data_IF_467836418934
#
_entry.id   IF_467836418934
#
_cell.length_a   1.000
_cell.length_b   1.000
_cell.length_c   1.000
_cell.angle_alpha   90.00
_cell.angle_beta   90.00
_cell.angle_gamma   90.00
#
_symmetry.space_group_name_H-M   'P 1'
#
loop_
_entity.id
_entity.type
_entity.pdbx_description
1 polymer ?
#
# COMPACT_ATOMS: atom_id res chain seq x y z
N UNK A 1 27.24 -1.66 28.47
CA UNK A 1 26.30 -1.15 27.89
C UNK A 1 25.74 -2.73 27.30
N UNK A 2 24.74 -2.69 28.74
CA UNK A 2 23.72 -4.26 27.84
C UNK A 2 22.36 -3.34 26.87
N UNK A 3 22.91 -4.13 26.04
CA UNK A 3 21.70 -4.17 24.76
C UNK A 3 20.72 -4.90 25.58
N UNK A 4 19.63 -4.19 25.86
CA UNK A 4 18.45 -4.95 26.01
C UNK A 4 17.92 -5.98 24.63
N UNK A 5 17.52 -7.18 24.87
CA UNK A 5 17.23 -8.16 23.67
C UNK A 5 15.89 -7.15 22.87
N UNK A 6 16.28 -6.92 21.64
CA UNK A 6 15.44 -5.80 20.74
C UNK A 6 13.96 -6.58 20.70
N UNK A 7 13.23 -6.36 21.62
CA UNK A 7 11.70 -6.79 21.59
C UNK A 7 11.37 -6.75 19.98
N UNK A 8 10.18 -7.96 19.29
CA UNK A 8 9.88 -7.80 18.46
C UNK A 8 9.08 -6.59 18.51
N UNK A 9 9.30 -6.12 17.20
CA UNK A 9 8.13 -4.38 17.08
C UNK A 9 6.75 -5.52 16.86
N UNK A 10 5.75 -4.53 17.10
CA UNK A 10 4.61 -5.01 17.03
C UNK A 10 4.00 -4.38 15.53
N UNK A 11 4.80 -4.04 15.24
CA UNK A 11 4.38 -3.49 13.62
C UNK A 11 5.21 -2.96 12.87
N UNK A 12 5.37 -3.84 11.23
CA UNK A 12 6.15 -3.93 10.50
C UNK A 12 5.63 -2.36 9.45
N UNK A 13 5.83 -1.47 9.41
CA UNK A 13 5.35 -0.11 7.92
C UNK A 13 6.01 -0.76 6.99
N UNK A 14 5.55 -1.11 6.21
CA UNK A 14 6.37 -1.37 4.44
C UNK A 14 5.88 -0.64 3.40
N UNK A 15 6.83 0.05 2.94
CA UNK A 15 6.17 1.47 1.61
C UNK A 15 7.13 0.63 1.09
N UNK A 16 7.15 0.63 -0.28
CA UNK A 16 7.36 0.58 -1.65
C UNK A 16 7.91 1.79 -2.73
N UNK A 17 9.04 2.11 -3.01
CA UNK A 17 9.50 3.20 -3.12
C UNK A 17 9.98 3.18 -4.73
N UNK A 18 9.54 4.08 -5.54
CA UNK A 18 10.59 4.10 -6.52
C UNK A 18 10.63 5.25 -7.35
N UNK A 19 11.49 5.80 -6.98
CA UNK A 19 11.82 7.61 -8.07
C UNK A 19 10.95 8.15 -6.80
N UNK A 20 10.90 8.45 -5.37
CA UNK A 20 10.00 9.08 -4.83
C UNK A 20 10.51 9.86 -3.92
N UNK A 21 11.61 10.63 -4.37
CA UNK A 21 11.91 11.75 -3.55
C UNK A 21 11.09 12.90 -3.10
N UNK A 22 10.45 13.08 -4.07
CA UNK A 22 9.60 13.86 -4.23
C UNK A 22 8.32 14.27 -2.87
N UNK A 23 8.12 13.04 -2.95
CA UNK A 23 6.85 12.40 -2.07
C UNK A 23 7.12 11.65 -0.67
N UNK A 24 7.65 11.13 -0.66
CA UNK A 24 8.57 9.93 0.67
C UNK A 24 8.59 11.17 1.72
N UNK A 25 9.03 12.08 1.86
CA UNK A 25 9.30 13.02 3.17
C UNK A 25 8.31 13.02 3.74
N UNK A 26 7.14 13.56 2.60
CA UNK A 26 5.58 13.63 3.16
C UNK A 26 5.17 12.87 3.89
N UNK A 27 5.27 11.61 3.28
CA UNK A 27 4.79 10.45 4.16
C UNK A 27 5.49 10.12 5.64
N UNK A 28 6.47 10.30 5.52
CA UNK A 28 7.48 10.07 6.11
C UNK A 28 7.26 10.52 7.51
N UNK A 29 6.84 12.55 7.80
CA UNK A 29 6.57 12.90 8.29
C UNK A 29 4.91 12.39 9.36
N UNK A 30 4.57 12.00 8.09
CA UNK A 30 3.45 11.57 8.84
C UNK A 30 3.14 10.19 9.38
N UNK A 31 3.95 9.73 9.03
CA UNK A 31 4.66 8.40 9.53
C UNK A 31 4.87 8.71 11.00
N UNK A 32 5.55 9.36 11.47
CA UNK A 32 6.78 10.14 12.98
C UNK A 32 5.41 10.43 13.35
N UNK A 33 4.17 10.77 13.39
CA UNK A 33 3.36 11.65 13.73
C UNK A 33 2.63 10.82 14.17
N UNK A 34 2.33 9.10 13.24
CA UNK A 34 1.27 8.20 13.89
C UNK A 34 2.15 7.14 15.03
N UNK A 35 3.52 7.25 14.90
CA UNK A 35 4.03 6.73 15.57
C UNK A 35 4.09 7.30 17.06
N UNK A 36 4.32 8.88 17.31
CA UNK A 36 4.30 9.13 18.06
C UNK A 36 2.95 9.39 19.13
N UNK A 37 1.63 8.91 18.13
CA UNK A 37 0.41 8.76 18.95
C UNK A 37 0.28 7.70 19.28
N UNK A 38 0.76 6.59 18.58
CA UNK A 38 0.64 4.90 18.82
C UNK A 38 0.81 4.76 20.28
N UNK A 39 -0.63 4.23 21.30
CA UNK A 39 -0.58 3.74 22.69
C UNK A 39 0.81 2.72 23.19
N UNK A 40 1.48 1.94 22.36
CA UNK A 40 2.18 1.18 22.13
C UNK A 40 3.74 1.44 22.56
N UNK A 41 3.91 2.69 22.04
CA UNK A 41 5.29 3.86 22.11
C UNK A 41 5.77 3.38 20.86
N UNK A 42 6.43 4.55 20.18
CA UNK A 42 7.15 4.45 18.99
C UNK A 42 8.08 3.36 18.25
N UNK A 43 8.67 2.94 19.44
CA UNK A 43 9.62 1.72 19.63
C UNK A 43 9.03 0.26 18.90
N UNK A 44 7.32 0.62 19.17
CA UNK A 44 6.51 -0.66 18.50
C UNK A 44 6.91 -0.73 17.00
N UNK A 45 7.27 -0.01 16.28
CA UNK A 45 7.05 0.49 15.08
C UNK A 45 8.01 0.66 14.08
N UNK A 46 8.57 -0.56 13.19
CA UNK A 46 9.79 -0.81 13.03
C UNK A 46 9.17 0.36 10.99
N UNK A 47 10.23 0.65 10.36
CA UNK A 47 9.48 1.29 9.29
C UNK A 47 10.55 0.81 7.91
N UNK A 48 10.13 0.12 7.02
CA UNK A 48 10.70 -0.62 5.79
C UNK A 48 10.59 0.27 4.62
N UNK A 49 11.16 0.93 4.07
CA UNK A 49 11.62 1.16 2.54
C UNK A 49 11.90 0.55 2.25
N UNK A 50 11.33 -0.50 0.56
CA UNK A 50 11.53 -1.77 -0.15
C UNK A 50 12.05 -0.05 -1.49
N UNK A 51 13.56 0.10 -1.40
CA UNK A 51 13.78 0.48 -2.70
C UNK A 51 13.71 -0.26 -3.93
N UNK A 52 13.06 0.26 -4.81
CA UNK A 52 12.93 -0.51 -6.62
C UNK A 52 13.86 -0.29 -7.46
N UNK A 53 15.11 -0.30 -7.01
CA UNK A 53 16.10 0.21 -7.95
C UNK A 53 16.04 1.99 -8.30
N UNK A 54 15.55 2.90 -7.23
CA UNK A 54 15.28 4.43 -7.98
C UNK A 54 16.97 5.05 -8.06
N UNK A 55 16.98 5.90 -8.80
CA UNK A 55 18.05 6.61 -9.54
C UNK A 55 17.91 8.11 -9.30
N UNK A 56 17.26 8.50 -8.11
CA UNK A 56 17.26 10.00 -7.21
C UNK A 56 17.97 8.90 -5.92
N UNK A 57 17.04 10.49 -5.01
CA UNK A 57 17.85 10.69 -3.50
C UNK A 57 16.61 9.82 -2.65
N UNK A 58 15.22 8.41 -3.50
CA UNK A 58 14.43 8.23 -2.53
C UNK A 58 15.18 7.57 -1.84
N UNK A 59 16.14 6.37 -1.88
CA UNK A 59 17.00 5.64 -0.85
C UNK A 59 17.86 6.26 0.11
N UNK A 60 18.29 7.59 0.35
CA UNK A 60 19.01 8.18 0.63
C UNK A 60 17.81 8.62 1.62
N UNK A 61 17.01 9.44 1.31
CA UNK A 61 15.97 10.29 2.64
C UNK A 61 15.17 9.38 3.26
N UNK A 62 15.05 7.73 2.89
CA UNK A 62 14.86 6.83 3.65
C UNK A 62 15.79 6.39 4.92
N UNK A 63 16.96 6.33 4.55
CA UNK A 63 18.11 5.84 5.36
C UNK A 63 18.18 7.26 6.27
N UNK A 64 18.28 8.67 5.89
CA UNK A 64 18.36 9.83 6.85
C UNK A 64 16.98 9.87 7.24
N UNK A 65 16.12 9.35 7.39
CA UNK A 65 14.78 9.16 7.76
C UNK A 65 14.51 8.05 9.04
N UNK A 66 15.58 7.54 9.37
CA UNK A 66 15.93 6.44 10.12
C UNK A 66 15.31 4.96 9.69
N UNK A 67 14.85 4.63 8.54
CA UNK A 67 14.32 3.67 8.20
C UNK A 67 14.93 2.46 7.38
N UNK A 68 14.29 0.89 7.77
CA UNK A 68 15.40 0.12 7.27
C UNK A 68 15.44 -0.19 5.46
N UNK A 69 16.12 0.13 5.09
CA UNK A 69 16.13 0.58 3.12
C UNK A 69 16.91 -1.35 2.86
N UNK A 70 15.71 -1.86 2.14
CA UNK A 70 15.62 -2.83 2.00
C UNK A 70 15.52 -2.79 -0.04
N UNK A 71 16.51 -3.66 -1.15
CA UNK A 71 16.53 -3.00 -2.17
C UNK A 71 16.01 -4.20 -2.98
N UNK A 72 14.89 -3.82 -3.80
CA UNK A 72 14.37 -4.75 -4.66
C UNK A 72 14.72 -4.47 -6.09
N UNK A 73 15.20 -5.01 -7.06
CA UNK A 73 15.08 -4.98 -8.53
C UNK A 73 14.42 -4.96 -9.36
N UNK A 74 13.33 -6.14 -9.20
CA UNK A 74 12.38 -6.21 -9.99
C UNK A 74 11.09 -5.20 -9.93
N UNK A 75 11.03 -5.21 -11.02
CA UNK A 75 10.16 -4.17 -11.35
C UNK A 75 8.94 -4.63 -11.29
N UNK A 76 8.21 -5.20 -10.35
CA UNK A 76 6.78 -5.57 -9.73
C UNK A 76 6.73 -5.49 -8.30
N UNK A 77 5.58 -4.18 -8.33
CA UNK A 77 5.23 -4.43 -7.34
C UNK A 77 4.75 -5.19 -6.18
N UNK A 78 4.11 -6.25 -6.64
CA UNK A 78 4.01 -7.24 -5.69
C UNK A 78 5.13 -7.86 -5.13
N UNK A 79 6.21 -8.06 -5.49
CA UNK A 79 7.94 -8.64 -5.65
C UNK A 79 8.07 -7.37 -4.54
N UNK A 80 8.01 -6.17 -4.80
CA UNK A 80 8.64 -4.95 -4.01
C UNK A 80 8.37 -5.17 -2.30
N UNK A 81 6.99 -5.40 -2.36
CA UNK A 81 6.26 -5.26 -0.75
C UNK A 81 6.18 -7.09 -0.41
N UNK A 82 6.51 -7.79 -1.26
CA UNK A 82 6.98 -9.42 -0.70
C UNK A 82 8.35 -8.78 -0.16
N UNK A 83 9.34 -8.34 -0.68
CA UNK A 83 10.95 -8.24 0.00
C UNK A 83 10.73 -7.46 1.35
N UNK A 84 10.05 -6.40 1.19
CA UNK A 84 9.14 -6.10 2.12
C UNK A 84 8.73 -6.36 3.45
N UNK A 85 8.01 -7.58 2.89
CA UNK A 85 7.89 -8.66 4.44
C UNK A 85 8.61 -9.08 4.71
N UNK A 86 9.69 -10.14 3.82
CA UNK A 86 10.38 -11.00 4.06
C UNK A 86 11.33 -10.43 4.93
N UNK A 87 11.89 -9.15 4.98
CA UNK A 87 13.00 -8.51 5.66
C UNK A 87 12.12 -7.36 7.01
N UNK A 88 10.67 -7.80 7.55
CA UNK A 88 9.86 -7.22 8.40
C UNK A 88 10.19 -7.88 9.77
N UNK A 89 10.10 -7.46 10.63
CA UNK A 89 10.30 -8.51 11.98
C UNK A 89 9.37 -8.17 12.95
N UNK A 90 8.06 -7.31 12.82
CA UNK A 90 6.98 -7.08 13.57
C UNK A 90 5.77 -8.37 12.98
N UNK A 91 4.74 -8.70 13.90
CA UNK A 91 3.67 -9.43 14.07
C UNK A 91 2.36 -8.96 13.07
N UNK A 92 2.61 -7.78 12.50
CA UNK A 92 1.55 -6.90 11.93
C UNK A 92 2.30 -5.95 10.95
N UNK A 93 2.02 -6.48 9.50
CA UNK A 93 2.38 -6.18 8.49
C UNK A 93 1.42 -4.91 8.31
N UNK A 94 1.70 -3.53 7.62
CA UNK A 94 1.25 -2.60 7.45
C UNK A 94 1.47 -1.84 6.35
N UNK A 95 0.73 -2.24 4.66
CA UNK A 95 1.60 -1.45 3.60
C UNK A 95 1.14 -0.22 3.48
N UNK A 96 1.69 0.80 3.08
CA UNK A 96 1.46 2.14 2.54
C UNK A 96 2.31 2.45 1.16
N UNK A 97 1.49 3.22 0.23
CA UNK A 97 2.50 3.56 -1.14
C UNK A 97 3.32 5.23 -0.49
N UNK A 98 4.59 5.12 -0.78
CA UNK A 98 5.40 6.23 -0.67
C UNK A 98 5.08 7.42 -1.24
N UNK A 99 3.50 8.09 -1.94
CA UNK A 99 3.31 8.85 -2.41
C UNK A 99 1.66 9.19 -1.53
N UNK A 100 1.41 8.45 -0.73
CA UNK A 100 0.39 9.21 0.48
C UNK A 100 0.88 9.17 1.82
N UNK A 101 -0.39 9.41 2.50
CA UNK A 101 -0.35 10.29 4.11
C UNK A 101 -0.92 9.34 5.22
N UNK A 102 -0.28 8.61 6.61
CA UNK A 102 -1.16 8.44 7.59
C UNK A 102 -2.26 9.12 8.43
N UNK A 103 -2.60 8.99 8.56
CA UNK A 103 -3.74 9.27 9.72
C UNK A 103 -2.81 9.29 10.72
N UNK A 104 -2.87 9.97 11.87
CA UNK A 104 -2.22 10.06 13.16
C UNK A 104 -2.38 8.87 14.44
N UNK A 105 -3.65 8.43 14.21
CA UNK A 105 -4.28 7.30 14.62
C UNK A 105 -4.50 6.03 13.90
N UNK A 106 -3.77 5.71 12.89
CA UNK A 106 -3.63 4.42 12.04
C UNK A 106 -3.08 3.24 12.83
N UNK A 107 -1.96 3.29 13.42
CA UNK A 107 -1.73 1.95 14.30
C UNK A 107 -2.32 1.50 15.27
N UNK A 108 -3.30 2.79 16.46
CA UNK A 108 -4.21 2.44 17.17
C UNK A 108 -5.86 1.71 16.29
N UNK A 109 -5.76 2.72 15.45
CA UNK A 109 -6.77 1.94 15.09
C UNK A 109 -6.69 0.51 14.78
N UNK A 110 -5.55 0.30 13.58
CA UNK A 110 -5.42 -1.36 13.41
C UNK A 110 -5.37 -2.34 14.67
N UNK A 111 -4.94 -1.69 16.19
CA UNK A 111 -4.74 -2.87 17.29
C UNK A 111 -5.75 -2.74 17.67
N UNK A 112 -6.96 -2.29 17.43
CA UNK A 112 -8.84 -1.94 18.31
C UNK A 112 -9.19 -3.30 17.23
N UNK A 113 -8.61 -3.04 15.69
CA UNK A 113 -9.36 -3.77 15.09
C UNK A 113 -9.46 -5.14 15.25
N UNK A 114 -7.86 -5.96 15.61
CA UNK A 114 -7.46 -6.80 15.19
C UNK A 114 -7.63 -7.07 16.81
N UNK A 115 -7.41 -6.72 17.88
CA UNK A 115 -7.90 -7.14 19.29
C UNK A 115 -9.28 -8.09 19.50
N UNK A 116 -10.27 -7.17 18.33
CA UNK A 116 -11.66 -7.93 18.85
C UNK A 116 -11.53 -9.51 18.13
N UNK A 117 -10.47 -9.93 17.81
CA UNK A 117 -10.27 -11.59 17.37
C UNK A 117 -11.44 -11.43 15.83
N UNK A 118 -11.81 -10.74 15.59
CA UNK A 118 -12.93 -11.13 14.87
C UNK A 118 -12.42 -10.70 13.26
N UNK A 119 -11.20 -10.29 13.40
CA UNK A 119 -10.41 -9.57 12.09
C UNK A 119 -9.42 -10.12 11.78
N UNK A 120 -9.34 -10.26 10.41
CA UNK A 120 -8.17 -11.44 9.91
C UNK A 120 -6.92 -9.87 9.13
N UNK A 121 -7.69 -9.42 8.54
CA UNK A 121 -6.99 -8.23 7.61
C UNK A 121 -7.78 -7.02 7.49
N UNK A 122 -7.16 -5.70 7.27
CA UNK A 122 -8.47 -4.86 7.01
C UNK A 122 -7.54 -3.59 5.66
N UNK A 123 -8.47 -2.40 5.46
CA UNK A 123 -7.68 -1.44 5.06
C UNK A 123 -8.33 -0.15 5.82
N UNK A 124 -7.57 0.84 5.28
CA UNK A 124 -8.02 2.44 5.78
C UNK A 124 -9.21 2.85 4.46
N UNK A 125 -10.08 3.36 4.61
CA UNK A 125 -10.37 4.31 3.51
C UNK A 125 -9.46 5.57 3.33
N UNK A 126 -10.05 5.80 2.08
CA UNK A 126 -9.06 7.14 1.57
C UNK A 126 -10.02 8.55 1.61
N UNK A 127 -9.03 9.69 1.85
CA UNK A 127 -9.89 10.57 1.54
C UNK A 127 -8.54 11.11 0.44
N UNK A 128 -9.31 11.89 -0.49
CA UNK A 128 -8.27 13.03 -1.19
C UNK A 128 -7.45 14.00 -1.07
N UNK A 129 -6.20 14.26 -1.47
CA UNK A 129 -5.68 15.14 -1.15
C UNK A 129 -6.21 16.63 -1.84
N UNK A 130 -6.65 16.74 -2.97
CA UNK A 130 -7.58 17.42 -3.32
C UNK A 130 -8.84 16.40 -3.69
N UNK A 131 -9.69 17.93 -3.90
CA UNK A 131 -11.23 17.39 -4.84
C UNK A 131 -11.65 18.06 -6.07
N UNK A 132 -12.25 17.59 -7.33
CA UNK A 132 -12.15 18.36 -8.06
C UNK A 132 -13.79 17.59 -8.45
N UNK A 133 -14.64 18.48 -9.58
CA UNK A 133 -15.14 17.34 -10.00
C UNK A 133 -15.13 16.23 -10.77
N UNK A 134 -14.29 16.07 -11.71
CA UNK A 134 -14.12 14.65 -12.18
C UNK A 134 -13.19 13.57 -11.05
N UNK A 135 -12.71 14.32 -10.22
CA UNK A 135 -12.64 13.42 -9.06
C UNK A 135 -13.48 12.97 -8.03
N UNK A 136 -14.24 14.10 -7.65
CA UNK A 136 -15.70 13.81 -7.34
C UNK A 136 -16.60 12.45 -8.27
N UNK A 137 -16.89 13.00 -9.58
CA UNK A 137 -17.22 11.77 -10.40
C UNK A 137 -16.52 10.35 -10.30
N UNK A 138 -15.57 10.33 -10.37
CA UNK A 138 -14.92 8.61 -10.16
C UNK A 138 -14.94 8.21 -8.49
N UNK A 139 -14.84 9.06 -7.93
CA UNK A 139 -15.16 8.75 -6.18
C UNK A 139 -16.92 8.02 -6.32
N UNK A 140 -18.08 8.83 -6.90
CA UNK A 140 -19.21 8.53 -6.75
C UNK A 140 -19.58 7.00 -7.60
N UNK A 141 -18.15 6.98 -8.72
CA UNK A 141 -18.33 5.38 -9.52
C UNK A 141 -17.77 4.00 -8.23
N UNK A 142 -16.81 4.51 -7.51
CA UNK A 142 -15.56 3.91 -6.98
C UNK A 142 -16.12 3.47 -5.82
N UNK A 143 -16.95 4.46 -4.93
CA UNK A 143 -17.16 4.49 -3.66
C UNK A 143 -17.77 3.22 -3.28
N UNK A 144 -18.99 3.16 -3.96
CA UNK A 144 -20.24 2.43 -4.15
C UNK A 144 -19.73 0.55 -4.50
N UNK A 145 -18.49 0.87 -4.86
CA UNK A 145 -18.24 -0.53 -5.18
C UNK A 145 -17.10 -1.44 -4.20
N UNK A 146 -16.25 -0.59 -3.61
CA UNK A 146 -15.50 -0.64 -2.54
C UNK A 146 -16.08 -0.83 -1.12
N UNK A 147 -17.11 -0.28 -1.12
CA UNK A 147 -18.33 -0.63 0.34
C UNK A 147 -18.85 -1.79 -0.35
N UNK A 148 -19.30 -2.17 -1.39
CA UNK A 148 -19.56 -3.71 -1.15
C UNK A 148 -18.81 -4.82 -1.61
N UNK A 149 -17.29 -4.17 -1.69
CA UNK A 149 -16.10 -5.35 -1.70
C UNK A 149 -15.65 -5.33 -0.12
N UNK A 150 -15.69 -4.17 0.47
CA UNK A 150 -15.09 -3.90 1.81
C UNK A 150 -13.08 -3.82 1.50
N UNK A 151 -13.09 -3.90 0.12
CA UNK A 151 -11.60 -3.71 -0.56
C UNK A 151 -11.00 -2.44 -0.41
N UNK A 152 -10.96 -1.53 0.51
CA UNK A 152 -10.39 0.10 0.73
C UNK A 152 -8.51 -0.43 0.37
N UNK A 153 -8.35 0.41 0.26
CA UNK A 153 -6.54 0.11 -0.44
C UNK A 153 -5.51 1.68 0.09
N UNK A 154 -6.24 1.77 0.96
CA UNK A 154 -5.54 3.37 1.58
C UNK A 154 -4.22 2.80 2.37
N UNK A 155 -4.24 2.04 3.44
CA UNK A 155 -3.01 1.15 4.50
C UNK A 155 -3.91 0.53 4.23
N UNK A 156 -2.91 -1.12 4.33
CA UNK A 156 -3.72 -2.44 3.80
C UNK A 156 -3.09 -2.56 5.06
N UNK A 157 -3.35 -3.89 6.11
CA UNK A 157 -2.76 -4.81 7.31
C UNK A 157 -3.41 -5.63 7.11
N UNK A 158 -2.36 -6.71 7.78
CA UNK A 158 -3.03 -8.26 8.58
C UNK A 158 -1.96 -8.52 9.19
N UNK A 159 -2.16 -9.85 9.76
CA UNK A 159 -1.11 -10.57 10.84
C UNK A 159 0.42 -10.82 10.01
N UNK A 160 1.49 -10.74 10.56
CA UNK A 160 2.05 -11.97 9.64
C UNK A 160 2.00 -13.39 9.35
N UNK A 161 1.87 -14.13 10.53
CA UNK A 161 1.05 -15.55 10.44
C UNK A 161 0.03 -15.59 8.94
N UNK A 162 -1.24 -14.80 9.23
CA UNK A 162 -2.16 -15.04 7.51
C UNK A 162 -1.17 -14.38 6.69
N UNK A 163 -0.12 -13.39 6.18
CA UNK A 163 0.08 -13.33 5.45
C UNK A 163 1.63 -14.10 4.78
N UNK A 164 2.23 -14.94 5.88
CA UNK A 164 2.87 -15.96 5.19
C UNK A 164 1.67 -17.38 5.33
N UNK A 165 0.64 -17.55 5.53
CA UNK A 165 -0.36 -18.32 5.24
C UNK A 165 -1.15 -18.62 4.38
N UNK A 166 -0.93 -17.19 3.31
CA UNK A 166 -1.67 -17.30 1.69
C UNK A 166 0.06 -17.21 0.86
N UNK A 167 0.97 -16.79 1.31
CA UNK A 167 2.12 -17.13 0.61
C UNK A 167 2.49 -15.62 -0.24
N UNK A 168 1.83 -14.92 0.71
CA UNK A 168 2.28 -13.25 0.34
C UNK A 168 1.28 -12.51 -0.80
N UNK A 169 1.77 -11.25 -1.07
CA UNK A 169 1.50 -11.18 -2.71
C UNK A 169 1.79 -11.66 -3.98
N UNK A 170 1.04 -12.37 -4.90
CA UNK A 170 0.85 -12.65 -5.93
C UNK A 170 1.68 -12.04 -7.20
N UNK A 171 2.81 -12.62 -7.40
CA UNK A 171 3.82 -11.82 -8.12
C UNK A 171 3.41 -11.45 -9.57
N UNK A 172 2.68 -12.59 -9.99
CA UNK A 172 1.82 -12.88 -11.44
C UNK A 172 1.11 -12.15 -11.77
N UNK A 173 0.65 -11.25 -11.02
CA UNK A 173 -0.45 -10.08 -10.75
C UNK A 173 0.43 -8.76 -11.10
N UNK A 174 0.11 -8.26 -12.16
CA UNK A 174 0.36 -6.99 -12.69
C UNK A 174 -0.40 -5.95 -12.24
N UNK A 175 -1.99 -6.12 -11.62
CA UNK A 175 -2.30 -5.07 -11.14
C UNK A 175 -3.63 -5.69 -10.07
N UNK A 176 -3.81 -4.54 -9.19
CA UNK A 176 -5.05 -4.57 -8.41
C UNK A 176 -4.58 -6.20 -7.20
N UNK A 177 -3.37 -6.34 -7.17
CA UNK A 177 -2.61 -7.10 -6.18
C UNK A 177 -2.85 -6.98 -4.80
N UNK A 178 -3.52 -5.75 -4.44
CA UNK A 178 -3.57 -5.64 -2.84
C UNK A 178 -5.20 -5.85 -2.65
N UNK A 179 -6.00 -5.53 -3.58
CA UNK A 179 -7.50 -6.49 -3.68
C UNK A 179 -7.33 -7.92 -3.91
N UNK A 180 -6.18 -8.82 -4.83
CA UNK A 180 -5.86 -10.09 -4.47
C UNK A 180 -5.23 -10.62 -2.96
N UNK A 181 -4.46 -9.94 -2.52
CA UNK A 181 -4.32 -10.56 -1.23
C UNK A 181 -5.51 -10.15 -0.39
N UNK A 182 -6.53 -8.94 -0.22
CA UNK A 182 -7.49 -8.81 0.64
C UNK A 182 -8.33 -10.19 0.61
N UNK A 183 -8.63 -10.52 -1.12
CA UNK A 183 -9.15 -11.42 -1.40
C UNK A 183 -8.80 -12.75 -0.63
N UNK A 184 -7.65 -13.31 -0.75
CA UNK A 184 -7.15 -14.62 -0.28
C UNK A 184 -7.25 -14.67 1.31
N UNK A 185 -6.70 -13.01 1.83
CA UNK A 185 -6.98 -13.26 3.31
C UNK A 185 -8.39 -13.44 3.90
N UNK A 186 -8.97 -13.51 3.35
CA UNK A 186 -11.03 -12.94 3.38
C UNK A 186 -11.13 -14.55 3.29
N UNK A 187 -10.72 -15.32 2.20
CA UNK A 187 -10.69 -16.87 2.20
C UNK A 187 -10.53 -17.86 3.57
N UNK A 188 -9.00 -17.28 3.91
CA UNK A 188 -8.73 -17.72 5.00
C UNK A 188 -9.75 -17.16 6.19
N UNK A 189 -9.79 -16.09 6.47
CA UNK A 189 -10.60 -15.65 7.44
C UNK A 189 -12.22 -15.91 7.62
N UNK A 190 -12.51 -16.33 6.79
CA UNK A 190 -13.83 -17.41 5.82
C UNK A 190 -13.89 -18.19 7.56
N UNK A 191 -12.66 -19.20 7.36
CA UNK A 191 -12.49 -20.87 7.22
C UNK A 191 -12.42 -20.62 9.04
N UNK A 192 -12.06 -19.60 9.75
CA UNK A 192 -11.80 -19.10 11.18
C UNK A 192 -13.01 -18.20 11.54
N UNK A 193 -14.24 -17.72 10.98
CA UNK A 193 -15.06 -17.21 11.16
C UNK A 193 -14.56 -15.87 11.48
N UNK A 194 -13.42 -15.05 10.74
CA UNK A 194 -13.26 -13.77 10.44
C UNK A 194 -13.44 -12.86 9.61
N UNK A 195 -13.41 -11.82 9.68
CA UNK A 195 -13.87 -10.67 8.63
C UNK A 195 -12.78 -9.70 7.81
N UNK A 196 -12.80 -9.17 7.06
CA UNK A 196 -12.50 -7.92 6.43
C UNK A 196 -13.01 -6.70 7.38
N UNK A 197 -11.85 -6.09 7.84
CA UNK A 197 -12.46 -4.76 8.24
C UNK A 197 -12.22 -3.46 7.41
N UNK A 198 -13.31 -2.80 7.31
CA UNK A 198 -12.99 -1.62 6.42
C UNK A 198 -12.53 -0.35 7.63
N UNK A 199 -11.62 0.28 7.78
CA UNK A 199 -11.00 1.30 9.01
C UNK A 199 -11.37 2.78 8.12
N UNK A 200 -12.78 2.81 9.12
CA UNK A 200 -12.91 4.46 8.90
C UNK A 200 -12.60 5.84 9.21
N UNK A 201 -12.17 5.52 10.55
CA UNK A 201 -11.51 6.27 11.52
C UNK A 201 -10.44 6.83 11.60
N UNK A 202 -9.46 6.45 10.19
CA UNK A 202 -8.00 6.41 10.23
C UNK A 202 -8.18 6.43 8.86
N UNK A 203 -8.67 7.46 8.17
CA UNK A 203 -8.76 7.48 6.62
C UNK A 203 -7.02 8.41 6.03
N UNK A 204 -6.17 7.53 5.23
CA UNK A 204 -5.18 7.62 4.66
C UNK A 204 -5.57 8.77 3.32
N UNK A 205 -4.83 9.59 3.74
CA UNK A 205 -4.27 10.69 2.63
C UNK A 205 -3.89 10.61 1.12
N UNK A 206 -4.89 10.01 0.01
CA UNK A 206 -4.21 9.52 -1.08
C UNK A 206 -3.61 10.54 -2.06
N UNK A 207 -2.72 10.67 -2.56
CA UNK A 207 -1.81 11.54 -3.56
C UNK A 207 -2.60 11.66 -4.83
N UNK A 208 -3.10 13.16 -5.29
CA UNK A 208 -3.46 13.23 -6.48
C UNK A 208 -3.03 13.61 -7.05
N UNK A 209 -1.57 13.06 -7.89
CA UNK A 209 0.01 13.34 -8.26
C UNK A 209 -0.69 13.01 -10.07
N UNK A 210 -1.04 11.71 -9.78
CA UNK A 210 -1.79 10.78 -11.26
C UNK A 210 -2.54 11.59 -11.84
N UNK A 211 -3.87 12.12 -11.20
CA UNK A 211 -4.71 13.19 -11.68
C UNK A 211 -4.18 14.62 -11.99
N UNK A 212 -3.28 14.97 -11.89
CA UNK A 212 -2.30 16.12 -11.88
C UNK A 212 -1.67 15.94 -12.67
N UNK A 213 -0.78 14.89 -13.22
CA UNK A 213 -0.40 14.96 -14.57
C UNK A 213 -0.85 13.92 -15.76
N UNK A 214 -2.37 13.50 -15.39
CA UNK A 214 -2.93 12.64 -16.65
C UNK A 214 -4.46 13.38 -16.96
N UNK A 215 -4.85 14.27 -15.67
CA UNK A 215 -6.18 15.45 -15.86
C UNK A 215 -6.87 14.46 -14.86
N UNK A 216 -8.21 15.24 -14.19
CA UNK A 216 -9.06 14.87 -13.16
C UNK A 216 -9.95 13.60 -13.86
N UNK A 217 -9.97 13.78 -14.93
CA UNK A 217 -10.74 12.70 -15.55
C UNK A 217 -10.42 11.09 -16.02
N UNK A 218 -8.96 11.53 -15.52
CA UNK A 218 -7.96 9.86 -16.34
C UNK A 218 -8.36 8.88 -15.63
N UNK A 219 -8.99 8.63 -14.28
CA UNK A 219 -9.58 7.35 -13.73
C UNK A 219 -10.58 6.68 -13.86
N UNK A 220 -11.43 7.67 -14.28
CA UNK A 220 -12.97 7.46 -14.28
C UNK A 220 -13.22 6.78 -16.03
N UNK A 221 -12.55 7.77 -17.04
CA UNK A 221 -12.15 6.77 -18.66
C UNK A 221 -11.21 5.94 -18.22
N UNK A 222 -10.04 5.09 -17.50
CA UNK A 222 -9.31 4.22 -16.93
C UNK A 222 -10.75 2.68 -16.62
N UNK A 223 -11.66 3.22 -15.58
CA UNK A 223 -12.50 2.53 -15.06
C UNK A 223 -13.31 1.56 -15.97
N UNK A 224 -13.50 3.11 -16.92
CA UNK A 224 -14.60 2.31 -17.78
C UNK A 224 -14.15 1.70 -19.12
N UNK A 225 -13.10 2.15 -19.52
CA UNK A 225 -12.51 0.85 -20.36
C UNK A 225 -11.91 -0.46 -19.31
N UNK A 226 -11.63 -0.27 -18.19
CA UNK A 226 -11.32 -1.43 -17.36
C UNK A 226 -12.74 -2.58 -17.49
N UNK A 227 -13.71 -1.71 -17.03
CA UNK A 227 -14.49 -2.39 -17.05
C UNK A 227 -15.58 -2.83 -18.37
N UNK A 228 -15.36 -2.61 -19.27
CA UNK A 228 -15.68 -2.63 -20.92
C UNK A 228 -14.55 -4.04 -21.17
N UNK A 229 -13.25 -3.90 -20.57
CA UNK A 229 -12.35 -5.23 -20.87
C UNK A 229 -12.58 -6.23 -20.29
N UNK A 230 -13.30 -6.27 -18.64
CA UNK A 230 -13.94 -7.40 -18.12
C UNK A 230 -14.62 -7.96 -18.59
N UNK A 231 -15.67 -6.98 -19.45
CA UNK A 231 -17.01 -7.92 -19.63
C UNK A 231 -16.26 -8.36 -21.15
N UNK A 232 -15.47 -8.00 -21.68
CA UNK A 232 -15.46 -8.58 -23.68
C UNK A 232 -14.04 -8.98 -23.91
N UNK A 233 -12.97 -8.86 -22.97
CA UNK A 233 -11.55 -8.99 -23.40
C UNK A 233 -10.82 -9.10 -21.86
N UNK A 234 -10.72 -10.29 -21.94
CA UNK A 234 -9.49 -10.25 -20.94
C UNK A 234 -8.19 -9.63 -21.07
N UNK A 235 -7.59 -10.51 -22.36
CA UNK A 235 -6.32 -9.91 -23.25
C UNK A 235 -5.77 -9.07 -23.04
N UNK A 236 -7.29 -7.68 -23.63
CA UNK A 236 -6.81 -6.29 -23.40
C UNK A 236 -6.12 -5.57 -21.98
N UNK A 237 -6.60 -6.61 -21.02
CA UNK A 237 -6.30 -5.33 -19.79
C UNK A 237 -4.98 -5.77 -19.15
N UNK A 238 -4.49 -7.15 -19.46
CA UNK A 238 -3.47 -6.98 -19.14
C UNK A 238 -1.65 -6.64 -19.92
N UNK A 239 -2.49 -6.13 -21.09
CA UNK A 239 -1.49 -5.07 -22.12
C UNK A 239 -1.25 -3.56 -21.76
N UNK A 240 -3.19 -3.70 -21.21
CA UNK A 240 -3.22 -1.90 -20.78
C UNK A 240 -2.16 -1.75 -19.58
N UNK A 241 -2.40 -2.77 -18.53
CA UNK A 241 -1.90 -2.76 -17.22
C UNK A 241 -0.18 -2.28 -17.48
N UNK A 242 0.58 -3.31 -18.58
CA UNK A 242 1.97 -3.10 -18.62
C UNK A 242 2.10 -1.87 -18.98
N UNK A 243 1.26 -1.43 -20.42
CA UNK A 243 1.84 0.38 -20.56
C UNK A 243 1.38 1.07 -19.64
N UNK A 244 0.40 1.09 -18.85
CA UNK A 244 -0.13 2.25 -17.69
C UNK A 244 1.30 2.33 -16.28
N UNK A 245 1.37 1.06 -15.85
CA UNK A 245 2.06 0.82 -14.63
C UNK A 245 3.90 0.83 -15.30
N UNK A 246 4.43 0.31 -16.17
CA UNK A 246 5.22 0.02 -16.32
C UNK A 246 6.07 0.68 -16.99
N UNK A 247 5.30 1.43 -18.64
CA UNK A 247 5.29 1.18 -19.93
C UNK A 247 6.11 2.97 -19.73
N UNK A 248 5.97 3.93 -18.96
CA UNK A 248 6.44 5.35 -18.64
C UNK A 248 8.11 5.17 -17.67
N UNK A 249 7.92 3.84 -17.31
CA UNK A 249 9.71 3.48 -16.67
C UNK A 249 10.58 3.75 -17.70
N UNK A 250 10.79 3.31 -18.75
CA UNK A 250 11.75 3.15 -19.79
C UNK A 250 12.27 4.58 -20.29
N UNK A 251 12.50 5.30 -18.81
CA UNK A 251 13.46 6.41 -18.98
C UNK A 251 14.66 6.24 -20.03
N UNK A 252 15.29 7.46 -20.67
CA UNK A 252 16.46 7.98 -20.65
C UNK A 252 17.83 7.34 -20.75
N UNK A 253 17.79 6.32 -20.43
CA UNK A 253 19.42 5.28 -20.59
C UNK A 253 19.26 4.14 -20.84
N UNK A 254 18.41 3.41 -22.10
CA UNK A 254 18.67 2.18 -22.61
C UNK A 254 18.95 2.67 -24.08
N UNK A 255 20.50 2.59 -24.16
CA UNK A 255 21.50 2.92 -25.88
C UNK A 255 20.11 1.38 -26.95
N UNK A 256 20.32 2.28 -27.61
CA UNK A 256 19.46 1.51 -28.97
C UNK A 256 20.07 -0.03 -29.18
N UNK A 257 19.52 -0.89 -28.99
CA UNK A 257 20.01 -1.97 -30.16
C UNK A 257 18.97 -2.75 -30.60
#
# INVERSE_FOLDING_TARGET
MNESPSSIPRFSLIIPAFNEEAYLPALLNSVDEARARYAGGTDEIEVVVVDNASTDATADLARSGGCRVVREERRIIAAVRNAGAQNARGDVFVFVDADNRMHPDTFNAIDRSLATGKVIAGASGVKMQRMSFGIAATYAVMVPLVWLTRMDTGVVFCRREDFEAIGGYNEDRLFAEDVQLLWDLMRLGRKRGQKLCRMTSAKAIFSTRKFDQYGDWHYLSMTLRMLYGLLFSRSSLNAFARKYWYGNQRSKSDPKY
#
